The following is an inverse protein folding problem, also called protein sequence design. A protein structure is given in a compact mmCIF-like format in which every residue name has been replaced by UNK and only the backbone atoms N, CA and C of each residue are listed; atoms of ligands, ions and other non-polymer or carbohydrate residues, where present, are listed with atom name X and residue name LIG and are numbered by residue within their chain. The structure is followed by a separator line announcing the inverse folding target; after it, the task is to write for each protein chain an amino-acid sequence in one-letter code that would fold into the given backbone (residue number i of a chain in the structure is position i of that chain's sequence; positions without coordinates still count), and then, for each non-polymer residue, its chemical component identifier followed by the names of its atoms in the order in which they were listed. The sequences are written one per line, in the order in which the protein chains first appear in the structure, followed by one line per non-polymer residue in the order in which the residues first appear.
data_IF_952833971442
#
_entry.id   IF_952833971442
#
_cell.length_a   1.000
_cell.length_b   1.000
_cell.length_c   1.000
_cell.angle_alpha   90.00
_cell.angle_beta   90.00
_cell.angle_gamma   90.00
#
_symmetry.space_group_name_H-M   'P 1'
#
loop_
_entity.id
_entity.type
_entity.pdbx_description
1 polymer ?
#
# COMPACT_ATOMS: atom_id res chain seq x y z
N UNK A 1 -68.68 45.93 -5.01
CA UNK A 1 -69.15 45.26 -4.28
C UNK A 1 -69.90 44.59 -4.13
N UNK A 2 -70.65 43.36 -3.00
CA UNK A 2 -69.52 42.48 -2.76
C UNK A 2 -70.33 41.12 -2.80
N UNK A 3 -69.17 40.19 -2.90
CA UNK A 3 -69.61 38.67 -2.43
C UNK A 3 -70.84 37.89 -1.77
N UNK A 4 -71.33 36.50 -2.02
CA UNK A 4 -71.74 35.92 -1.37
C UNK A 4 -71.51 34.11 -1.58
N UNK A 5 -71.19 33.46 -0.54
CA UNK A 5 -70.04 32.36 -0.83
C UNK A 5 -70.41 30.77 -1.22
N UNK A 6 -70.06 30.07 -2.05
CA UNK A 6 -70.39 28.49 -2.11
C UNK A 6 -69.29 27.79 -1.11
N UNK A 7 -69.84 26.98 -0.37
CA UNK A 7 -69.04 26.25 0.70
C UNK A 7 -68.75 24.93 0.12
N UNK A 8 -66.92 24.61 0.17
CA UNK A 8 -66.81 23.36 -0.41
C UNK A 8 -67.18 22.40 0.53
N UNK A 9 -67.19 20.71 -0.16
CA UNK A 9 -67.58 19.75 0.80
C UNK A 9 -66.21 18.56 0.86
N UNK A 10 -66.21 18.55 2.25
CA UNK A 10 -65.12 17.29 2.19
C UNK A 10 -65.46 16.01 1.55
N UNK A 11 -64.75 15.73 0.71
CA UNK A 11 -64.35 14.10 -0.13
C UNK A 11 -63.75 13.15 0.72
N UNK A 12 -64.46 11.62 1.15
CA UNK A 12 -64.16 11.39 1.75
C UNK A 12 -62.40 10.10 1.69
N UNK A 13 -62.40 10.24 2.92
CA UNK A 13 -60.63 8.90 2.80
C UNK A 13 -60.86 8.08 1.94
N UNK A 14 -60.35 7.72 1.06
CA UNK A 14 -60.35 6.17 0.15
C UNK A 14 -59.68 5.32 0.84
N UNK A 15 -60.51 4.13 1.79
CA UNK A 15 -59.88 3.26 1.82
C UNK A 15 -58.60 2.73 1.37
N UNK A 16 -57.50 2.18 1.75
CA UNK A 16 -56.23 1.56 1.13
C UNK A 16 -56.67 -0.18 1.27
N UNK A 17 -56.66 -0.41 0.04
CA UNK A 17 -57.35 -1.99 -0.38
C UNK A 17 -55.89 -2.81 0.56
N UNK A 18 -56.39 -4.00 1.55
CA UNK A 18 -55.19 -4.65 2.52
C UNK A 18 -54.47 -5.48 1.48
N UNK A 19 -54.84 -5.41 0.29
CA UNK A 19 -53.45 -5.96 -1.06
C UNK A 19 -52.08 -5.33 -1.26
N UNK A 20 -52.42 -4.02 -0.89
CA UNK A 20 -51.21 -2.63 -1.28
C UNK A 20 -50.14 -3.13 0.04
N UNK A 21 -50.47 -3.43 1.17
CA UNK A 21 -49.39 -3.63 2.01
C UNK A 21 -48.54 -4.94 1.93
N UNK A 22 -49.32 -6.29 1.24
CA UNK A 22 -48.36 -7.68 0.35
C UNK A 22 -47.14 -7.10 0.09
N UNK A 23 -47.58 -6.13 -1.06
CA UNK A 23 -46.87 -6.11 -1.93
C UNK A 23 -45.12 -4.87 -1.27
N UNK A 24 -45.88 -4.24 -0.56
CA UNK A 24 -44.87 -3.26 0.12
C UNK A 24 -43.97 -4.01 1.02
N UNK A 25 -44.41 -5.24 1.44
CA UNK A 25 -43.58 -5.81 2.34
C UNK A 25 -42.61 -7.18 1.80
N UNK A 26 -43.07 -7.09 0.75
CA UNK A 26 -42.02 -8.01 -0.55
C UNK A 26 -40.90 -7.15 -0.84
N UNK A 27 -40.57 -6.15 -0.88
CA UNK A 27 -39.14 -5.16 -1.13
C UNK A 27 -38.83 -4.80 0.05
N UNK A 28 -39.13 -4.90 1.40
CA UNK A 28 -38.01 -5.49 2.76
C UNK A 28 -37.24 -6.76 2.92
N UNK A 29 -37.25 -7.47 1.57
CA UNK A 29 -36.78 -8.89 2.22
C UNK A 29 -34.88 -8.57 1.51
N UNK A 30 -34.58 -7.18 1.19
CA UNK A 30 -33.21 -7.34 1.18
C UNK A 30 -32.36 -6.09 2.71
N UNK A 31 -32.89 -6.25 3.80
CA UNK A 31 -33.18 -5.63 4.79
C UNK A 31 -31.54 -6.22 5.90
N UNK A 32 -31.40 -7.54 4.95
CA UNK A 32 -30.69 -8.59 5.84
C UNK A 32 -29.29 -8.45 5.89
N UNK A 33 -28.55 -7.68 4.78
CA UNK A 33 -27.36 -7.58 3.83
C UNK A 33 -27.00 -5.93 4.40
N UNK A 34 -27.01 -5.56 5.69
CA UNK A 34 -26.57 -4.27 5.69
C UNK A 34 -24.75 -4.58 5.46
N UNK A 35 -24.33 -3.96 4.56
CA UNK A 35 -22.94 -4.18 3.83
C UNK A 35 -22.17 -3.22 5.00
N UNK A 36 -21.28 -3.46 5.74
CA UNK A 36 -20.52 -2.88 6.83
C UNK A 36 -19.56 -2.16 5.88
N UNK A 37 -19.66 -0.70 6.15
CA UNK A 37 -18.71 0.18 5.51
C UNK A 37 -17.06 0.24 6.43
N UNK A 38 -17.48 0.38 7.43
CA UNK A 38 -16.06 0.21 8.41
C UNK A 38 -15.69 -0.87 7.95
N UNK A 39 -15.71 -2.49 7.44
CA UNK A 39 -14.78 -3.38 6.30
C UNK A 39 -14.20 -2.67 5.14
N UNK A 40 -14.62 -1.63 4.39
CA UNK A 40 -14.48 -1.06 3.80
C UNK A 40 -15.44 -2.11 2.33
N UNK A 41 -16.94 -2.48 3.26
CA UNK A 41 -17.69 -3.43 2.10
C UNK A 41 -18.14 -2.11 0.72
N UNK A 42 -17.39 -2.29 -0.28
CA UNK A 42 -18.48 -1.55 -1.36
C UNK A 42 -18.63 -2.54 -2.77
N UNK A 43 -19.82 -3.11 -2.99
CA UNK A 43 -19.87 -3.81 -3.58
C UNK A 43 -19.79 -3.20 -5.43
N UNK A 44 -19.34 -3.84 -6.01
CA UNK A 44 -19.30 -3.37 -7.63
C UNK A 44 -20.80 -3.78 -8.06
N UNK A 45 -21.88 -2.93 -8.33
CA UNK A 45 -23.12 -3.30 -8.73
C UNK A 45 -23.30 -2.70 -10.55
N UNK A 46 -22.20 -2.46 -10.86
CA UNK A 46 -22.33 -2.39 -12.46
C UNK A 46 -21.87 -3.39 -13.19
N UNK A 47 -22.31 -4.40 -14.02
CA UNK A 47 -21.99 -5.58 -14.90
C UNK A 47 -21.59 -5.54 -15.93
N UNK A 48 -21.02 -3.83 -16.88
CA UNK A 48 -20.36 -3.91 -17.41
C UNK A 48 -18.56 -3.50 -17.13
N UNK A 49 -18.39 -2.89 -15.97
CA UNK A 49 -17.62 -2.74 -15.69
C UNK A 49 -16.89 -3.91 -14.71
N UNK A 50 -17.90 -4.89 -14.36
CA UNK A 50 -17.06 -6.17 -14.04
C UNK A 50 -16.84 -7.29 -15.56
N UNK A 51 -17.87 -6.90 -16.33
CA UNK A 51 -17.20 -7.01 -17.72
C UNK A 51 -16.07 -6.90 -18.46
N UNK A 52 -15.67 -5.66 -17.95
CA UNK A 52 -14.60 -5.17 -18.59
C UNK A 52 -13.17 -5.27 -18.05
N UNK A 53 -13.47 -5.44 -16.69
CA UNK A 53 -12.72 -5.99 -15.78
C UNK A 53 -11.99 -7.54 -16.46
N UNK A 54 -12.95 -8.65 -16.35
CA UNK A 54 -12.92 -9.91 -16.78
C UNK A 54 -12.09 -10.14 -18.27
N UNK A 55 -12.67 -8.94 -19.17
CA UNK A 55 -12.33 -9.37 -20.41
C UNK A 55 -10.81 -8.00 -20.46
N UNK A 56 -10.21 -7.52 -19.45
CA UNK A 56 -9.17 -7.16 -19.27
C UNK A 56 -8.10 -8.11 -18.82
N UNK A 57 -8.21 -9.31 -18.11
CA UNK A 57 -7.45 -9.95 -17.41
C UNK A 57 -7.28 -10.82 -18.06
N UNK A 58 -7.87 -11.07 -19.83
CA UNK A 58 -6.97 -11.90 -20.67
C UNK A 58 -7.40 -13.51 -20.17
N UNK A 59 -8.37 -14.07 -19.40
CA UNK A 59 -7.97 -15.52 -18.77
C UNK A 59 -8.26 -16.46 -19.86
N UNK A 60 -7.29 -17.41 -19.26
CA UNK A 60 -7.43 -18.40 -20.34
C UNK A 60 -8.24 -19.71 -19.94
N UNK A 61 -8.96 -20.86 -20.31
CA UNK A 61 -10.00 -21.63 -19.85
C UNK A 61 -9.07 -22.95 -18.63
N UNK A 62 -7.97 -22.66 -19.20
CA UNK A 62 -6.98 -23.42 -17.98
C UNK A 62 -6.94 -22.71 -16.78
N UNK A 63 -7.13 -21.18 -16.98
CA UNK A 63 -6.24 -20.78 -15.54
C UNK A 63 -6.70 -20.83 -14.24
N UNK A 64 -6.67 -20.87 -13.16
CA UNK A 64 -7.33 -21.02 -12.03
C UNK A 64 -7.02 -19.71 -11.37
N UNK A 65 -8.36 -19.12 -10.73
CA UNK A 65 -8.56 -17.26 -10.50
C UNK A 65 -8.74 -17.19 -8.98
N UNK A 66 -7.70 -16.47 -8.24
CA UNK A 66 -7.98 -16.33 -7.24
C UNK A 66 -8.54 -14.72 -6.97
N UNK A 67 -9.64 -14.59 -6.03
CA UNK A 67 -10.57 -13.64 -6.26
C UNK A 67 -10.76 -13.40 -4.58
N UNK A 68 -10.24 -12.44 -4.53
CA UNK A 68 -9.73 -11.57 -2.77
C UNK A 68 -11.41 -10.52 -2.71
N UNK A 69 -12.20 -11.23 -1.98
CA UNK A 69 -13.44 -10.60 -1.62
C UNK A 69 -14.80 -10.69 -2.54
N UNK A 70 -14.75 -12.03 -3.23
CA UNK A 70 -16.08 -11.74 -4.15
C UNK A 70 -17.33 -10.97 -3.79
N UNK A 71 -17.52 -10.73 -1.97
CA UNK A 71 -19.07 -9.72 -1.89
C UNK A 71 -19.91 -10.77 -2.14
N UNK A 72 -21.02 -9.97 -3.47
CA UNK A 72 -22.30 -10.68 -3.78
C UNK A 72 -22.23 -11.34 -5.16
N UNK A 73 -20.82 -11.42 -5.33
CA UNK A 73 -20.36 -12.85 -6.67
C UNK A 73 -20.65 -12.12 -7.66
N UNK A 74 -20.64 -10.52 -7.97
CA UNK A 74 -21.11 -10.21 -9.16
C UNK A 74 -19.92 -10.10 -10.54
N UNK A 75 -18.75 -10.46 -9.95
CA UNK A 75 -17.36 -10.53 -10.34
C UNK A 75 -17.34 -11.93 -10.62
N UNK A 76 -17.17 -12.95 -9.51
CA UNK A 76 -17.25 -14.09 -9.35
C UNK A 76 -17.67 -14.78 -10.43
N UNK A 77 -19.39 -14.44 -10.68
CA UNK A 77 -20.24 -15.09 -11.97
C UNK A 77 -19.24 -14.78 -13.29
N UNK A 78 -18.79 -13.90 -13.49
CA UNK A 78 -17.77 -13.34 -14.79
C UNK A 78 -16.50 -13.90 -14.81
N UNK A 79 -16.04 -14.08 -13.77
CA UNK A 79 -14.70 -14.90 -14.01
C UNK A 79 -15.21 -16.41 -14.00
N UNK A 80 -16.15 -16.90 -13.59
CA UNK A 80 -16.39 -18.24 -14.00
C UNK A 80 -17.02 -19.03 -15.09
N UNK A 81 -17.51 -17.83 -15.66
CA UNK A 81 -16.97 -17.53 -17.40
C UNK A 81 -16.67 -18.61 -17.80
N UNK A 82 -15.24 -18.15 -17.64
CA UNK A 82 -14.04 -18.02 -18.16
C UNK A 82 -12.56 -18.95 -17.74
N UNK A 83 -13.00 -18.68 -16.63
CA UNK A 83 -11.97 -19.76 -16.17
C UNK A 83 -12.19 -20.85 -15.60
N UNK A 84 -10.98 -21.85 -15.45
CA UNK A 84 -11.29 -23.22 -14.48
C UNK A 84 -11.62 -23.63 -13.77
N UNK A 85 -11.30 -22.23 -12.76
CA UNK A 85 -11.80 -22.50 -11.85
C UNK A 85 -11.37 -21.43 -10.53
N UNK A 86 -12.37 -21.23 -9.97
CA UNK A 86 -12.35 -20.02 -9.28
C UNK A 86 -12.15 -19.99 -7.37
N UNK A 87 -10.92 -19.44 -6.82
CA UNK A 87 -10.47 -19.41 -5.57
C UNK A 87 -10.97 -18.29 -4.93
N UNK A 88 -11.95 -17.93 -4.20
CA UNK A 88 -12.51 -16.55 -3.70
C UNK A 88 -12.33 -16.98 -2.01
N UNK A 89 -11.58 -15.63 -1.77
CA UNK A 89 -10.86 -15.78 -0.31
C UNK A 89 -12.44 -15.04 0.25
N UNK A 90 -13.23 -14.73 1.28
CA UNK A 90 -13.83 -14.05 2.06
C UNK A 90 -13.49 -13.69 3.24
N UNK A 91 -13.83 -12.84 3.94
CA UNK A 91 -13.69 -12.45 5.89
C UNK A 91 -14.71 -12.82 6.00
N UNK A 92 -16.13 -11.80 5.63
CA UNK A 92 -17.68 -12.41 5.94
C UNK A 92 -18.01 -13.11 5.77
N UNK A 93 -18.29 -14.65 6.59
CA UNK A 93 -19.30 -15.46 6.46
C UNK A 93 -20.62 -15.46 5.75
N UNK A 94 -21.16 -14.27 5.72
CA UNK A 94 -22.88 -14.02 5.91
C UNK A 94 -22.08 -13.50 3.55
N UNK A 95 -21.49 -12.93 3.47
CA UNK A 95 -21.13 -13.34 1.90
C UNK A 95 -20.10 -14.03 1.13
N UNK A 96 -19.50 -15.14 1.98
CA UNK A 96 -19.58 -16.53 1.42
C UNK A 96 -20.48 -17.26 1.50
N UNK A 97 -21.48 -17.44 1.75
CA UNK A 97 -23.18 -17.89 2.33
C UNK A 97 -23.51 -17.66 0.86
N UNK A 98 -23.83 -15.94 0.21
CA UNK A 98 -24.23 -15.21 -0.51
C UNK A 98 -23.72 -15.72 -2.16
N UNK A 99 -22.25 -15.63 -2.17
CA UNK A 99 -21.74 -15.85 -3.30
C UNK A 99 -22.01 -17.72 -3.68
N UNK A 100 -21.97 -18.31 -2.90
CA UNK A 100 -21.75 -19.93 -2.75
C UNK A 100 -23.49 -20.07 -3.49
N UNK A 101 -25.03 -19.51 -2.67
CA UNK A 101 -25.89 -19.40 -3.03
C UNK A 101 -25.94 -19.39 -4.46
N UNK A 102 -25.25 -18.25 -5.00
CA UNK A 102 -25.33 -17.54 -6.43
C UNK A 102 -25.18 -18.66 -7.45
N UNK A 103 -24.32 -19.42 -7.15
CA UNK A 103 -23.57 -20.57 -8.38
C UNK A 103 -24.39 -22.00 -7.70
N UNK A 104 -25.63 -22.01 -6.68
CA UNK A 104 -25.70 -22.90 -5.92
C UNK A 104 -26.50 -23.83 -7.49
N UNK A 105 -26.44 -25.36 -7.53
CA UNK A 105 -27.33 -25.68 -8.28
C UNK A 105 -27.04 -26.02 -10.13
N UNK A 106 -25.97 -24.96 -9.83
CA UNK A 106 -25.33 -24.56 -11.60
C UNK A 106 -24.06 -25.24 -11.83
N UNK A 107 -23.72 -25.58 -13.08
CA UNK A 107 -21.95 -26.12 -13.41
C UNK A 107 -21.02 -25.27 -12.79
N UNK A 108 -21.03 -24.34 -12.95
CA UNK A 108 -19.90 -23.49 -12.33
C UNK A 108 -20.00 -23.53 -10.50
N UNK A 109 -21.53 -24.24 -10.21
CA UNK A 109 -20.75 -24.75 -8.17
C UNK A 109 -19.59 -25.64 -8.01
N UNK A 110 -19.45 -26.59 -8.90
CA UNK A 110 -18.13 -27.35 -9.13
C UNK A 110 -16.69 -26.59 -8.80
N UNK A 111 -16.93 -25.30 -9.91
CA UNK A 111 -15.72 -24.53 -10.08
C UNK A 111 -15.12 -23.17 -9.31
N UNK A 112 -15.94 -23.20 -8.35
CA UNK A 112 -15.98 -22.18 -7.14
C UNK A 112 -15.75 -22.79 -5.91
N UNK A 113 -14.57 -22.38 -5.77
CA UNK A 113 -14.22 -22.72 -4.26
C UNK A 113 -14.01 -21.13 -3.45
N UNK A 114 -14.65 -21.76 -1.86
CA UNK A 114 -14.57 -20.22 -0.90
C UNK A 114 -13.88 -20.40 -0.04
N UNK A 115 -12.92 -20.07 0.39
CA UNK A 115 -12.07 -20.14 1.87
C UNK A 115 -12.61 -18.82 3.00
N UNK A 116 -13.02 -19.11 3.71
CA UNK A 116 -13.31 -18.09 4.93
C UNK A 116 -12.21 -17.58 5.70
N UNK A 117 -11.95 -16.72 5.70
CA UNK A 117 -10.62 -16.08 6.28
C UNK A 117 -10.21 -14.42 5.78
N UNK A 118 -9.27 -14.27 6.29
CA UNK A 118 -8.60 -12.71 6.08
C UNK A 118 -7.65 -13.58 5.26
N UNK A 119 -7.53 -13.22 4.28
CA UNK A 119 -6.74 -13.12 3.09
C UNK A 119 -4.92 -12.64 3.62
N UNK A 120 -5.38 -12.12 4.36
CA UNK A 120 -3.75 -11.43 4.71
C UNK A 120 -2.83 -12.68 6.03
N UNK A 121 -3.59 -13.67 6.19
CA UNK A 121 -3.26 -14.56 7.06
C UNK A 121 -3.51 -16.21 6.50
N UNK A 122 -4.49 -16.29 5.63
CA UNK A 122 -4.60 -17.32 5.41
C UNK A 122 -3.44 -17.96 4.13
N UNK A 123 -3.03 -18.83 4.16
CA UNK A 123 -2.03 -19.76 2.55
C UNK A 123 -3.04 -19.42 1.87
N UNK A 124 -2.54 -18.69 0.41
CA UNK A 124 -2.74 -19.13 -0.33
C UNK A 124 -2.50 -20.05 -1.14
N UNK A 125 -3.75 -21.34 -1.61
CA UNK A 125 -3.63 -22.13 -3.06
C UNK A 125 -2.43 -21.34 -4.20
N UNK A 126 -2.15 -22.22 -5.19
CA UNK A 126 -2.02 -22.02 -6.47
C UNK A 126 -2.64 -21.33 -7.18
N UNK A 127 -2.40 -20.20 -7.77
CA UNK A 127 -3.03 -19.47 -8.85
C UNK A 127 -2.76 -18.80 -9.97
N UNK A 128 -3.24 -18.53 -11.37
CA UNK A 128 -2.47 -18.15 -12.24
C UNK A 128 -2.70 -16.48 -12.05
N UNK A 129 -4.14 -16.34 -12.39
CA UNK A 129 -4.33 -14.89 -12.49
C UNK A 129 -5.09 -14.37 -11.04
N UNK A 130 -4.89 -13.26 -10.58
CA UNK A 130 -5.73 -12.64 -9.00
C UNK A 130 -6.66 -11.11 -10.04
N UNK A 131 -7.84 -11.38 -9.62
CA UNK A 131 -8.63 -10.41 -9.84
C UNK A 131 -9.66 -10.18 -8.38
N UNK A 132 -9.41 -8.34 -8.05
CA UNK A 132 -9.98 -8.15 -6.62
C UNK A 132 -10.87 -6.92 -7.01
N UNK A 133 -11.73 -6.83 -6.00
CA UNK A 133 -12.60 -5.18 -5.99
C UNK A 133 -11.78 -5.09 -4.32
N UNK A 134 -10.16 -4.89 -3.94
CA UNK A 134 -9.76 -5.41 -2.94
C UNK A 134 -10.33 -4.24 -1.63
N UNK A 135 -10.76 -4.13 -0.46
CA UNK A 135 -10.87 -3.53 0.43
C UNK A 135 -9.43 -2.82 0.55
N UNK A 136 -10.10 -0.84 0.43
CA UNK A 136 -8.87 -0.04 0.74
C UNK A 136 -7.93 -0.20 1.51
N UNK A 137 -8.52 -0.76 2.80
CA UNK A 137 -7.66 -0.71 4.46
C UNK A 137 -6.17 -1.68 3.63
N UNK A 138 -6.59 -3.10 3.16
CA UNK A 138 -5.35 -3.75 2.71
C UNK A 138 -4.68 -3.57 1.76
N UNK A 139 -4.47 -2.93 1.09
CA UNK A 139 -4.14 -2.43 -0.40
C UNK A 139 -3.26 -2.66 -0.77
N UNK A 140 -2.22 -1.89 0.14
CA UNK A 140 -0.75 -2.10 0.52
C UNK A 140 0.01 -3.51 0.51
N UNK A 141 -0.46 -4.09 1.57
CA UNK A 141 0.24 -5.43 1.98
C UNK A 141 -0.41 -6.62 1.31
N UNK A 142 -1.95 -6.43 0.44
CA UNK A 142 -1.75 -7.66 -0.27
C UNK A 142 -1.29 -7.13 -1.53
N UNK A 143 -0.97 -6.13 -1.84
CA UNK A 143 -0.06 -5.95 -2.98
C UNK A 143 1.25 -6.70 -2.97
N UNK A 144 1.88 -6.71 -1.91
CA UNK A 144 3.57 -7.16 -1.87
C UNK A 144 2.99 -8.62 -1.09
N UNK A 145 2.31 -9.30 -0.81
CA UNK A 145 1.80 -10.40 -0.56
C UNK A 145 1.69 -11.44 -1.76
N UNK A 146 0.68 -10.64 -2.82
CA UNK A 146 0.83 -11.62 -4.35
C UNK A 146 2.24 -11.15 -5.22
N UNK A 147 2.61 -10.09 -4.79
CA UNK A 147 4.17 -10.07 -5.30
C UNK A 147 5.08 -11.09 -5.03
N UNK A 148 4.90 -11.39 -3.70
CA UNK A 148 5.99 -12.38 -3.08
C UNK A 148 5.38 -13.59 -2.75
N UNK A 149 4.51 -13.83 -3.57
CA UNK A 149 3.78 -15.31 -3.77
C UNK A 149 4.47 -15.82 -4.17
N UNK A 150 4.78 -17.31 -4.18
CA UNK A 150 5.85 -18.42 -5.15
C UNK A 150 4.97 -19.67 -5.33
N UNK A 151 4.67 -20.22 -6.60
CA UNK A 151 5.07 -19.44 -7.82
C UNK A 151 4.16 -17.90 -8.73
N UNK A 152 4.98 -17.40 -8.46
CA UNK A 152 4.59 -15.97 -9.11
C UNK A 152 3.65 -15.84 -10.33
N UNK A 153 2.09 -15.00 -9.83
CA UNK A 153 0.86 -15.19 -10.46
C UNK A 153 0.98 -14.44 -12.07
N UNK A 154 0.82 -14.94 -12.72
CA UNK A 154 1.03 -14.44 -14.83
C UNK A 154 0.20 -12.69 -14.80
N UNK A 155 -0.40 -12.55 -13.69
CA UNK A 155 -1.23 -11.22 -14.21
C UNK A 155 -1.64 -11.49 -13.13
N UNK A 156 -2.01 -9.67 -12.55
CA UNK A 156 -3.14 -9.38 -10.80
C UNK A 156 -3.68 -8.15 -11.65
N UNK A 157 -5.25 -8.41 -11.83
CA UNK A 157 -6.22 -7.28 -12.06
C UNK A 157 -6.78 -6.10 -10.57
N UNK A 158 -6.05 -5.69 -9.91
CA UNK A 158 -6.60 -5.20 -8.66
C UNK A 158 -7.38 -4.07 -9.12
N UNK A 159 -8.55 -3.54 -8.13
CA UNK A 159 -9.04 -2.16 -8.01
C UNK A 159 -8.85 -1.74 -6.38
N UNK A 160 -8.09 -0.32 -6.56
CA UNK A 160 -8.00 0.30 -6.01
C UNK A 160 -8.88 2.00 -5.87
N UNK A 161 -8.43 2.71 -4.73
CA UNK A 161 -8.58 4.00 -4.60
C UNK A 161 -7.99 4.41 -5.72
N UNK A 162 -8.32 5.70 -6.57
CA UNK A 162 -7.37 6.71 -7.22
C UNK A 162 -6.23 7.07 -7.30
N UNK A 163 -6.22 7.52 -5.81
CA UNK A 163 -4.84 7.97 -5.74
C UNK A 163 -3.88 6.72 -5.39
N UNK A 164 -4.51 6.14 -4.58
CA UNK A 164 -3.42 4.96 -4.25
C UNK A 164 -3.15 4.48 -5.90
N UNK A 165 -3.56 4.39 -6.68
CA UNK A 165 -3.66 3.41 -8.05
C UNK A 165 -2.43 4.12 -8.79
N UNK A 166 -2.89 5.94 -8.63
CA UNK A 166 -1.89 6.90 -9.35
C UNK A 166 -0.71 7.12 -8.93
N UNK A 167 -0.29 6.74 -7.14
CA UNK A 167 0.54 6.20 -6.25
C UNK A 167 1.85 4.91 -7.24
N UNK A 168 1.13 4.02 -7.24
CA UNK A 168 1.89 2.51 -7.67
C UNK A 168 2.30 3.34 -8.92
N UNK A 169 1.80 3.66 -10.24
CA UNK A 169 2.59 4.03 -11.32
C UNK A 169 3.05 5.33 -11.30
N UNK A 170 3.79 6.40 -10.51
CA UNK A 170 3.70 7.33 -10.33
C UNK A 170 5.55 7.38 -10.84
N UNK A 171 5.66 8.08 -11.72
CA UNK A 171 7.09 7.64 -11.85
C UNK A 171 8.19 9.41 -11.26
N UNK A 172 9.44 8.65 -11.22
CA UNK A 172 10.50 9.80 -10.56
C UNK A 172 9.95 11.08 -11.52
N UNK A 173 10.28 12.47 -9.95
CA UNK A 173 9.59 13.70 -10.59
C UNK A 173 8.03 13.58 -10.14
N UNK A 174 7.48 12.89 -10.21
CA UNK A 174 5.63 13.12 -10.14
C UNK A 174 5.63 13.22 -8.44
N UNK A 175 4.25 14.29 -8.73
CA UNK A 175 4.16 14.84 -7.43
C UNK A 175 3.67 13.21 -6.18
N UNK A 176 3.29 12.37 -6.95
CA UNK A 176 2.30 11.34 -6.37
C UNK A 176 3.71 10.06 -6.23
N UNK A 177 5.13 10.31 -6.68
CA UNK A 177 6.06 9.63 -6.30
C UNK A 177 6.35 8.80 -4.55
N UNK A 178 6.62 7.73 -4.40
CA UNK A 178 6.43 7.70 -2.77
C UNK A 178 7.50 5.95 -2.91
N UNK A 179 7.65 5.81 -1.63
CA UNK A 179 8.43 4.02 -1.33
C UNK A 179 7.39 3.36 -1.84
N UNK A 180 6.20 3.45 -1.71
CA UNK A 180 5.41 2.65 -2.73
C UNK A 180 5.60 2.16 -4.23
N UNK A 181 5.68 3.38 -5.16
CA UNK A 181 5.56 3.27 -6.48
C UNK A 181 7.32 2.70 -6.52
N UNK A 182 8.28 3.36 -5.90
CA UNK A 182 9.54 2.70 -6.17
C UNK A 182 9.61 0.77 -6.48
N UNK A 183 8.99 0.68 -5.06
CA UNK A 183 8.42 -0.62 -4.70
C UNK A 183 7.94 -1.65 -5.44
N UNK A 184 6.97 -1.26 -5.56
CA UNK A 184 5.93 -1.99 -6.57
C UNK A 184 6.35 -2.12 -8.30
N UNK A 185 7.17 -1.12 -8.53
CA UNK A 185 7.92 -0.99 -9.96
C UNK A 185 8.86 -2.13 -10.23
N UNK A 186 9.50 -1.91 -8.73
CA UNK A 186 10.91 -2.98 -8.77
C UNK A 186 10.47 -4.45 -8.96
N UNK A 187 9.24 -4.87 -8.19
CA UNK A 187 9.12 -6.89 -8.33
C UNK A 187 8.30 -6.38 -9.72
N UNK A 188 7.51 -5.47 -10.44
CA UNK A 188 6.36 -5.61 -11.11
C UNK A 188 6.47 -4.72 -12.24
N UNK A 189 5.46 -5.31 -13.60
CA UNK A 189 4.90 -4.06 -14.34
C UNK A 189 3.64 -3.54 -14.11
N UNK A 190 3.64 -2.09 -13.95
CA UNK A 190 2.22 -1.81 -13.20
C UNK A 190 1.90 -0.78 -14.76
N UNK A 191 0.17 -1.36 -14.66
CA UNK A 191 -0.30 -0.55 -16.22
C UNK A 191 -1.94 0.15 -15.44
N UNK A 192 -1.98 1.17 -15.43
CA UNK A 192 -3.47 1.34 -15.52
C UNK A 192 -4.29 1.11 -16.60
N UNK A 193 -5.22 0.46 -15.92
CA UNK A 193 -6.25 -0.24 -17.27
C UNK A 193 -7.73 0.84 -17.23
N UNK A 194 -8.19 0.87 -16.30
CA UNK A 194 -9.78 1.98 -16.27
C UNK A 194 -9.68 2.84 -15.15
N UNK A 195 -10.67 3.93 -15.27
CA UNK A 195 -11.18 4.55 -13.83
C UNK A 195 -12.38 4.02 -13.70
N UNK A 196 -12.92 3.78 -12.30
CA UNK A 196 -14.27 3.05 -12.33
C UNK A 196 -14.72 4.73 -11.27
N UNK A 197 -16.33 4.87 -11.69
CA UNK A 197 -16.81 6.10 -10.53
C UNK A 197 -17.44 5.38 -9.77
N UNK A 198 -17.35 6.43 -8.30
CA UNK A 198 -17.99 5.87 -7.51
C UNK A 198 -19.49 5.58 -7.46
N UNK A 199 -20.19 6.25 -8.58
CA UNK A 199 -21.66 5.49 -8.42
C UNK A 199 -21.61 4.05 -9.30
N UNK A 200 -20.79 3.20 -9.41
CA UNK A 200 -20.68 1.63 -9.84
C UNK A 200 -20.99 0.93 -8.71
N UNK A 201 -20.64 1.63 -7.54
CA UNK A 201 -20.70 0.65 -6.21
C UNK A 201 -21.86 0.68 -5.54
N UNK A 202 -22.09 0.05 -4.40
CA UNK A 202 -23.13 0.15 -3.26
C UNK A 202 -23.09 -0.70 -2.02
N UNK A 203 -22.99 0.42 -0.83
CA UNK A 203 -22.70 1.83 -1.06
C UNK A 203 -21.68 2.59 -1.74
N UNK A 204 -22.42 3.67 -2.25
CA UNK A 204 -20.75 4.51 -2.54
C UNK A 204 -19.58 5.03 -1.75
N UNK A 205 -18.65 4.56 -2.45
CA UNK A 205 -17.58 5.15 -1.56
C UNK A 205 -17.61 6.38 -2.24
N UNK A 206 -16.63 7.57 -1.21
CA UNK A 206 -16.72 8.86 -1.03
C UNK A 206 -15.48 9.14 -2.17
N UNK A 207 -14.37 8.36 -2.82
CA UNK A 207 -13.48 8.62 -3.60
C UNK A 207 -13.83 7.79 -4.80
N UNK A 208 -13.02 8.13 -6.12
CA UNK A 208 -13.07 7.30 -7.28
C UNK A 208 -12.02 6.13 -7.15
N UNK A 209 -12.01 4.90 -7.66
CA UNK A 209 -11.38 4.12 -8.37
C UNK A 209 -10.85 4.04 -9.45
N UNK A 210 -9.80 3.02 -9.45
CA UNK A 210 -9.32 2.79 -10.64
C UNK A 210 -8.98 1.06 -10.76
N UNK A 211 -8.79 0.66 -12.05
CA UNK A 211 -8.26 -0.44 -12.31
C UNK A 211 -6.78 -0.92 -12.48
N UNK A 212 -6.15 -1.69 -12.30
CA UNK A 212 -4.84 -1.69 -12.24
C UNK A 212 -4.38 -2.68 -12.61
N UNK A 213 -2.86 -3.33 -13.75
CA UNK A 213 -2.60 -4.18 -14.26
C UNK A 213 -1.25 -4.47 -13.52
N UNK A 214 -1.38 -5.72 -12.73
CA UNK A 214 0.16 -5.83 -12.22
C UNK A 214 0.62 -6.74 -12.48
N UNK A 215 2.01 -7.09 -13.24
CA UNK A 215 2.48 -8.31 -13.56
C UNK A 215 3.71 -8.30 -13.26
N UNK A 216 3.73 -9.27 -12.34
CA UNK A 216 5.43 -9.91 -11.82
C UNK A 216 6.84 -10.00 -12.83
N UNK A 217 8.03 -9.24 -12.14
CA UNK A 217 9.14 -9.58 -13.27
C UNK A 217 9.06 -10.88 -12.90
N UNK A 218 9.71 -11.30 -14.34
CA UNK A 218 9.99 -13.01 -14.57
C UNK A 218 11.05 -13.24 -15.48
N UNK A 219 12.20 -13.11 -14.71
CA UNK A 219 12.82 -13.69 -13.71
C UNK A 219 12.99 -12.74 -12.62
N UNK A 220 12.24 -12.76 -11.25
CA UNK A 220 12.40 -11.94 -9.96
C UNK A 220 14.01 -11.53 -9.85
N UNK A 221 13.56 -10.56 -9.22
CA UNK A 221 15.30 -9.31 -9.46
C UNK A 221 15.81 -9.72 -8.49
N UNK A 222 16.76 -10.45 -8.16
CA UNK A 222 18.02 -11.22 -7.47
C UNK A 222 18.51 -10.34 -6.46
N UNK A 223 17.13 -9.45 -5.72
CA UNK A 223 17.71 -8.87 -4.72
C UNK A 223 16.80 -8.81 -3.29
N UNK A 224 17.83 -8.99 -2.44
CA UNK A 224 16.43 -8.90 -1.04
C UNK A 224 15.75 -7.79 -0.93
N UNK A 225 14.47 -7.78 -0.62
CA UNK A 225 13.18 -7.25 -0.30
C UNK A 225 13.71 -6.61 0.39
N UNK A 226 13.94 -6.94 2.10
CA UNK A 226 14.10 -6.56 3.02
C UNK A 226 15.37 -5.22 2.92
N UNK A 227 16.55 -5.54 2.64
CA UNK A 227 17.64 -4.59 2.20
C UNK A 227 17.16 -3.37 1.66
N UNK A 228 16.10 -3.96 -0.02
CA UNK A 228 15.96 -2.38 -0.64
C UNK A 228 14.70 -1.96 -0.59
N UNK A 229 13.21 -2.57 0.48
CA UNK A 229 12.86 -1.72 1.46
C UNK A 229 13.24 -1.03 2.28
N UNK A 230 14.46 -1.43 3.13
CA UNK A 230 14.93 -0.53 4.21
C UNK A 230 15.83 0.71 3.87
N UNK A 231 16.45 0.35 2.54
CA UNK A 231 16.98 1.42 1.81
C UNK A 231 16.35 2.27 1.66
N UNK A 232 14.95 2.37 0.70
CA UNK A 232 14.02 2.97 0.58
C UNK A 232 13.09 3.67 1.71
N UNK A 233 12.76 2.99 2.74
CA UNK A 233 12.53 3.85 4.22
C UNK A 233 13.30 4.99 4.64
N UNK A 234 14.14 4.93 4.37
CA UNK A 234 15.33 5.55 4.82
C UNK A 234 15.37 7.07 3.92
N UNK A 235 15.18 7.03 2.11
CA UNK A 235 15.20 7.45 1.11
C UNK A 235 14.46 8.46 0.97
N UNK A 236 13.08 7.43 1.83
CA UNK A 236 11.76 8.33 1.24
C UNK A 236 11.19 9.05 2.82
N UNK A 237 12.09 9.18 3.69
CA UNK A 237 11.53 9.80 4.90
C UNK A 237 11.35 11.46 4.82
N UNK A 238 12.04 11.77 3.89
CA UNK A 238 11.95 13.31 3.79
C UNK A 238 12.18 13.40 2.11
N UNK A 239 11.40 12.87 1.27
CA UNK A 239 11.59 12.60 -0.25
C UNK A 239 11.87 14.06 -1.09
N UNK A 240 11.42 15.31 -0.38
CA UNK A 240 11.98 16.63 -0.94
C UNK A 240 13.46 16.96 -0.67
N UNK A 241 14.40 16.57 0.38
CA UNK A 241 15.62 16.54 0.72
C UNK A 241 16.63 15.96 0.07
N UNK A 242 17.97 16.37 -0.05
CA UNK A 242 18.97 15.96 -0.62
C UNK A 242 19.28 14.24 -0.16
N UNK A 243 19.88 13.87 -0.66
CA UNK A 243 19.91 11.48 -0.28
C UNK A 243 21.45 12.37 0.94
N UNK A 244 21.81 13.33 0.64
CA UNK A 244 22.81 13.53 1.90
C UNK A 244 22.01 13.79 3.17
N UNK A 245 21.31 14.38 3.11
CA UNK A 245 20.38 14.91 4.34
C UNK A 245 20.02 14.03 4.87
N UNK A 246 19.37 12.89 4.32
CA UNK A 246 18.36 11.70 4.75
C UNK A 246 19.32 11.06 5.04
N UNK A 247 20.26 10.47 4.85
CA UNK A 247 21.33 9.68 5.64
C UNK A 247 22.02 10.20 6.47
N UNK A 248 22.70 11.50 6.45
CA UNK A 248 23.57 12.17 7.16
C UNK A 248 22.77 13.16 8.31
N UNK A 249 21.96 13.56 8.50
CA UNK A 249 21.46 14.74 9.04
C UNK A 249 20.34 14.03 10.00
N UNK A 250 20.24 12.89 9.78
CA UNK A 250 19.12 11.96 11.09
C UNK A 250 20.20 11.26 11.81
N UNK A 251 19.97 11.32 13.48
CA UNK A 251 20.74 10.67 14.22
C UNK A 251 20.61 9.51 13.88
N UNK A 252 19.28 8.96 13.88
CA UNK A 252 18.85 7.36 14.58
C UNK A 252 18.97 6.77 13.35
N UNK A 253 19.46 7.28 12.21
CA UNK A 253 19.34 6.91 10.76
C UNK A 253 21.08 5.91 10.87
N UNK A 254 21.86 7.25 11.22
CA UNK A 254 23.33 6.96 11.42
C UNK A 254 23.40 5.78 12.91
N UNK A 255 22.51 5.70 13.81
CA UNK A 255 22.80 5.16 14.68
C UNK A 255 22.01 3.44 14.48
N UNK A 256 21.05 3.54 13.64
CA UNK A 256 20.62 2.09 12.74
C UNK A 256 21.54 1.43 11.95
N UNK A 257 22.30 2.32 11.35
CA UNK A 257 24.08 2.03 10.42
C UNK A 257 24.84 1.01 11.06
N UNK A 258 24.83 1.83 12.18
CA UNK A 258 26.19 1.38 13.10
C UNK A 258 25.93 0.11 13.51
N UNK A 259 24.63 0.03 14.26
CA UNK A 259 24.65 -1.35 14.18
C UNK A 259 23.95 -2.62 13.60
N UNK A 260 23.63 -2.33 12.09
CA UNK A 260 23.93 -3.26 11.16
C UNK A 260 25.59 -3.28 10.99
N UNK A 261 26.35 -2.45 10.73
CA UNK A 261 27.81 -2.77 10.14
C UNK A 261 28.83 -3.15 11.36
N UNK A 262 28.00 -3.16 13.16
CA UNK A 262 28.91 -3.84 13.56
C UNK A 262 28.58 -5.29 13.50
N UNK A 263 27.17 -5.21 13.35
CA UNK A 263 26.70 -7.07 12.93
C UNK A 263 26.86 -7.72 11.63
N UNK A 264 27.52 -6.90 11.05
CA UNK A 264 27.75 -7.19 9.44
C UNK A 264 29.48 -7.52 9.52
N UNK A 265 30.29 -7.09 10.35
CA UNK A 265 31.66 -7.11 10.75
C UNK A 265 31.77 -8.31 11.74
N UNK A 266 31.21 -8.55 12.62
CA UNK A 266 30.96 -9.73 13.75
C UNK A 266 30.30 -11.02 12.75
N UNK A 267 29.57 -10.97 11.85
CA UNK A 267 29.55 -11.94 11.24
C UNK A 267 30.70 -12.24 10.04
N UNK A 268 31.55 -11.22 9.36
CA UNK A 268 32.83 -11.61 8.96
C UNK A 268 34.14 -11.43 9.84
N UNK A 269 33.91 -11.40 11.07
CA UNK A 269 35.37 -11.61 11.67
C UNK A 269 36.06 -10.05 11.19
N UNK A 270 35.50 -9.19 10.92
CA UNK A 270 35.94 -8.12 10.95
C UNK A 270 36.67 -7.15 11.94
N UNK A 271 37.43 -7.22 12.34
CA UNK A 271 37.68 -6.34 14.05
C UNK A 271 37.30 -4.80 13.48
N UNK A 272 36.89 -4.64 14.55
CA UNK A 272 36.22 -2.69 14.93
C UNK A 272 36.75 -2.60 15.84
N UNK A 273 37.53 -1.16 15.84
CA UNK A 273 38.39 -0.82 16.47
C UNK A 273 37.00 0.16 17.46
N UNK A 274 36.50 -0.05 18.84
CA UNK A 274 35.33 0.72 20.02
C UNK A 274 36.35 1.48 20.27
N UNK A 275 35.77 3.12 20.66
CA UNK A 275 36.86 4.02 21.67
C UNK A 275 36.44 5.40 21.03
N UNK A 276 36.49 6.40 21.90
CA UNK A 276 35.96 7.61 21.48
C UNK A 276 36.88 8.16 20.33
N UNK A 277 36.06 8.88 19.15
CA UNK A 277 36.72 9.66 18.26
C UNK A 277 38.07 10.57 18.68
N UNK A 278 39.16 10.57 18.34
CA UNK A 278 40.08 11.36 18.51
C UNK A 278 39.49 12.82 17.91
N UNK A 279 39.22 13.35 18.74
CA UNK A 279 39.09 14.98 17.94
C UNK A 279 40.45 15.58 17.54
N UNK A 280 40.67 15.12 16.40
CA UNK A 280 41.74 16.21 15.64
C UNK A 280 40.98 17.96 15.20
N UNK A 281 41.62 18.52 16.37
CA UNK A 281 41.58 19.83 16.04
C UNK A 281 42.31 20.22 14.93
N UNK A 282 41.45 20.23 13.97
CA UNK A 282 42.11 21.07 12.28
C UNK A 282 41.24 21.78 11.86
N UNK A 283 41.32 23.52 11.89
CA UNK A 283 40.50 24.37 11.57
C UNK A 283 40.15 24.20 10.53
N UNK A 284 39.12 23.51 10.09
CA UNK A 284 38.48 24.25 8.50
C UNK A 284 36.61 24.37 9.02
N UNK A 285 36.37 25.01 9.28
CA UNK A 285 35.18 24.94 9.67
C UNK A 285 34.88 25.56 8.27
N UNK A 286 34.17 25.22 7.49
CA UNK A 286 33.14 25.78 6.30
C UNK A 286 32.01 24.88 5.92
N UNK A 287 30.89 25.68 6.12
CA UNK A 287 29.62 24.98 5.53
C UNK A 287 28.44 24.10 6.69
N UNK A 288 27.43 24.81 6.73
CA UNK A 288 26.41 24.69 7.13
C UNK A 288 25.73 23.31 8.83
N UNK A 289 26.47 24.30 9.55
CA UNK A 289 24.84 24.38 11.17
C UNK A 289 23.32 24.34 10.12
N UNK A 290 22.46 23.70 10.58
CA UNK A 290 21.26 23.92 10.56
C UNK A 290 21.01 25.39 11.65
N UNK A 291 20.60 26.23 10.70
CA UNK A 291 19.85 27.38 11.95
C UNK A 291 18.96 26.45 12.84
N UNK A 292 19.14 27.47 13.99
CA UNK A 292 18.66 27.14 15.25
C UNK A 292 17.11 27.45 14.98
N UNK A 293 17.04 28.08 14.09
CA UNK A 293 15.08 28.40 13.74
C UNK A 293 14.55 26.93 13.42
N UNK A 294 14.91 25.94 13.33
CA UNK A 294 13.79 24.87 12.76
C UNK A 294 13.56 24.25 13.81
N UNK A 295 13.86 24.12 15.25
CA UNK A 295 13.56 23.94 16.57
C UNK A 295 11.75 24.06 17.00
N UNK A 296 11.13 25.28 16.43
CA UNK A 296 9.90 25.28 17.11
C UNK A 296 8.76 25.58 15.21
N UNK A 297 8.35 24.55 14.44
CA UNK A 297 7.11 24.70 13.48
C UNK A 297 6.66 23.72 13.89
N UNK A 298 5.40 23.63 14.65
CA UNK A 298 4.62 22.61 14.74
C UNK A 298 3.60 23.41 13.50
N UNK A 299 3.38 22.98 12.27
CA UNK A 299 2.72 23.71 11.08
C UNK A 299 3.37 22.78 9.68
N UNK A 300 2.54 21.47 9.75
CA UNK A 300 1.61 21.49 8.62
C UNK A 300 2.69 19.96 7.86
N UNK A 301 2.19 18.97 8.56
CA UNK A 301 2.85 17.61 8.38
C UNK A 301 1.98 17.41 6.62
N UNK A 302 2.56 17.46 5.84
CA UNK A 302 1.88 16.29 4.34
C UNK A 302 1.43 14.98 5.04
N UNK A 303 0.28 14.95 5.69
CA UNK A 303 -0.63 13.96 6.17
C UNK A 303 -1.01 12.85 5.13
N UNK A 304 0.06 12.06 3.72
CA UNK A 304 -0.59 11.07 3.32
C UNK A 304 -0.40 9.74 3.19
N UNK A 305 0.51 9.30 4.51
CA UNK A 305 0.98 8.00 5.17
C UNK A 305 0.88 8.02 6.98
N UNK A 306 -0.30 8.00 7.14
CA UNK A 306 -1.02 8.00 8.56
C UNK A 306 -0.68 6.49 8.90
N UNK A 307 -0.53 5.84 8.24
CA UNK A 307 -0.09 4.26 7.99
C UNK A 307 1.15 3.76 8.87
N UNK A 308 2.06 5.03 8.08
CA UNK A 308 3.66 4.63 8.00
C UNK A 308 4.58 4.93 8.88
N UNK A 309 4.13 5.96 9.68
CA UNK A 309 5.12 6.21 11.56
C UNK A 309 5.36 5.21 11.91
N UNK A 310 5.89 4.55 12.45
CA UNK A 310 6.75 3.58 12.82
C UNK A 310 6.69 3.68 14.38
N UNK A 311 5.94 2.83 15.17
CA UNK A 311 6.64 2.51 17.12
C UNK A 311 7.33 3.33 17.37
N UNK A 312 8.73 3.14 16.28
CA UNK A 312 10.08 3.09 16.87
C UNK A 312 10.20 4.87 17.03
N UNK A 313 9.28 5.31 16.64
CA UNK A 313 9.86 6.88 16.94
C UNK A 313 8.83 7.47 17.73
N UNK A 314 8.04 6.91 18.64
CA UNK A 314 6.84 7.08 19.29
C UNK A 314 7.26 6.36 20.70
N UNK A 315 8.39 5.56 20.41
CA UNK A 315 8.50 4.47 21.72
C UNK A 315 9.57 5.26 22.60
N UNK A 316 10.12 6.21 22.49
CA UNK A 316 11.11 7.12 22.95
C UNK A 316 10.32 7.39 24.37
N UNK A 317 11.58 6.90 25.57
CA UNK A 317 10.85 7.58 26.81
C UNK A 317 10.44 8.54 26.78
N UNK A 318 9.39 9.65 27.01
CA UNK A 318 9.51 10.75 27.46
C UNK A 318 10.05 10.71 28.48
N UNK A 319 11.52 11.34 28.80
CA UNK A 319 12.46 12.25 29.87
C UNK A 319 12.04 13.17 30.23
N UNK A 320 11.23 13.42 31.01
CA UNK A 320 11.26 14.82 32.23
C UNK A 320 12.46 15.27 32.06
N UNK A 321 12.41 16.43 31.71
CA UNK A 321 13.69 17.56 32.04
C UNK A 321 14.81 17.51 33.28
N UNK A 322 15.96 16.95 33.19
CA UNK A 322 16.54 17.85 34.09
C UNK A 322 18.45 17.20 33.54
N UNK A 323 18.93 18.77 33.17
CA UNK A 323 20.31 18.44 32.98
C UNK A 323 20.87 18.64 32.50
N UNK A 324 21.90 19.89 31.60
CA UNK A 324 23.06 20.66 30.89
C UNK A 324 23.67 19.63 29.96
N UNK A 325 24.06 20.06 28.74
CA UNK A 325 24.48 18.64 27.52
C UNK A 325 25.87 18.75 27.95
N UNK A 326 26.14 17.49 28.26
CA UNK A 326 27.52 16.50 28.04
C UNK A 326 27.59 16.00 26.56
N UNK A 327 28.37 16.50 25.58
CA UNK A 327 28.36 16.13 24.17
C UNK A 327 29.03 14.71 24.71
N UNK A 328 27.82 13.88 24.34
CA UNK A 328 28.70 12.74 24.11
C UNK A 328 29.35 12.33 23.11
N UNK A 329 30.83 11.78 23.45
CA UNK A 329 31.67 11.49 22.25
C UNK A 329 31.30 11.14 21.30
N UNK A 330 30.76 11.16 20.27
CA UNK A 330 31.02 10.18 19.25
C UNK A 330 31.80 9.12 18.88
N UNK A 331 31.44 7.64 18.57
CA UNK A 331 32.41 6.54 18.78
C UNK A 331 33.03 6.99 17.16
N UNK A 332 34.28 6.18 17.73
CA UNK A 332 34.95 5.78 16.53
C UNK A 332 34.33 5.37 15.28
N UNK A 333 33.53 4.12 15.33
CA UNK A 333 32.69 3.44 14.64
C UNK A 333 31.97 4.31 14.13
N UNK A 334 31.48 4.86 14.45
CA UNK A 334 29.69 6.17 14.18
C UNK A 334 30.61 6.72 12.91
N UNK A 335 32.00 7.42 13.18
CA UNK A 335 32.56 8.49 12.14
C UNK A 335 32.72 7.39 11.24
N UNK A 336 33.41 6.30 10.93
CA UNK A 336 33.29 5.53 10.30
C UNK A 336 32.65 4.98 9.27
N UNK A 337 31.36 4.98 9.97
CA UNK A 337 30.17 4.56 9.26
C UNK A 337 29.78 5.83 8.49
N UNK A 338 29.88 7.41 9.49
CA UNK A 338 29.35 8.20 8.27
C UNK A 338 30.12 8.74 6.90
N UNK A 339 31.43 8.31 7.28
CA UNK A 339 32.39 8.82 6.68
C UNK A 339 32.45 7.74 5.03
N UNK A 340 32.19 6.20 5.55
CA UNK A 340 31.84 5.29 4.28
C UNK A 340 30.15 5.87 3.68
N UNK A 341 29.19 6.16 4.29
CA UNK A 341 28.10 6.56 3.96
C UNK A 341 28.00 8.25 3.06
N UNK A 342 29.36 8.68 3.76
CA UNK A 342 29.75 9.77 2.60
C UNK A 342 30.49 9.33 1.13
N UNK A 343 31.33 9.22 1.53
CA UNK A 343 31.89 7.79 0.63
C UNK A 343 31.19 7.23 -0.43
N UNK A 344 30.44 6.63 -0.39
CA UNK A 344 28.54 6.36 -0.90
C UNK A 344 28.40 7.16 -1.81
N UNK A 345 27.83 8.12 -1.63
CA UNK A 345 26.85 9.02 -1.93
C UNK A 345 27.52 10.31 -2.40
N UNK A 346 29.08 10.50 -2.32
CA UNK A 346 29.42 11.49 -2.92
C UNK A 346 30.29 11.07 -4.03
N UNK A 347 31.52 10.02 -3.79
CA UNK A 347 32.30 9.32 -4.43
C UNK A 347 31.59 8.09 -5.50
N UNK A 348 30.81 7.14 -4.61
CA UNK A 348 30.92 5.69 -5.71
C UNK A 348 29.47 6.50 -7.00
N UNK A 349 28.49 6.61 -6.19
CA UNK A 349 27.34 7.11 -6.86
C UNK A 349 26.85 8.56 -7.77
N UNK A 350 27.94 9.23 -6.60
CA UNK A 350 26.96 11.30 -6.86
C UNK A 350 25.46 11.43 -6.92
N UNK A 351 25.09 10.83 -6.33
CA UNK A 351 23.94 11.01 -6.06
C UNK A 351 23.53 11.95 -4.47
N UNK A 352 24.62 11.98 -3.67
CA UNK A 352 24.60 13.36 -2.25
C UNK A 352 23.42 14.32 -2.61
N UNK A 353 23.29 15.20 -3.53
CA UNK A 353 22.69 16.42 -3.91
C UNK A 353 21.60 15.65 -4.12
N UNK A 354 21.49 14.91 -5.33
CA UNK A 354 19.99 14.38 -5.70
C UNK A 354 18.59 14.47 -4.58
N UNK A 355 17.39 15.40 -4.80
CA UNK A 355 16.60 14.12 -4.24
C UNK A 355 16.22 13.19 -4.40
N UNK A 356 15.30 12.89 -3.60
CA UNK A 356 14.85 11.49 -3.50
C UNK A 356 13.72 10.76 -4.66
N UNK A 357 12.97 11.85 -4.55
CA UNK A 357 11.93 11.91 -5.62
C UNK A 357 12.04 12.13 -7.01
N UNK A 358 13.24 12.74 -6.97
CA UNK A 358 13.98 12.81 -8.36
C UNK A 358 15.26 11.21 -9.39
N UNK A 359 15.22 10.40 -7.96
CA UNK A 359 15.89 9.15 -7.84
C UNK A 359 15.15 8.32 -8.68
N UNK A 360 15.04 7.27 -9.95
CA UNK A 360 15.00 5.60 -10.37
C UNK A 360 15.08 5.03 -10.06
N UNK A 361 14.64 3.78 -10.07
CA UNK A 361 14.68 2.33 -9.57
C UNK A 361 15.95 1.86 -9.95
N UNK A 362 16.70 2.66 -11.09
CA UNK A 362 18.24 2.34 -11.35
C UNK A 362 19.20 3.05 -10.40
N UNK A 363 19.22 4.45 -10.14
CA UNK A 363 19.91 5.02 -8.66
C UNK A 363 19.71 4.11 -7.64
N UNK A 364 18.17 3.71 -7.44
CA UNK A 364 18.42 3.05 -5.86
C UNK A 364 19.17 1.95 -6.05
N UNK A 365 19.37 0.89 -7.40
CA UNK A 365 19.97 -0.16 -7.36
C UNK A 365 21.19 0.10 -7.16
N UNK A 366 22.32 1.50 -7.69
CA UNK A 366 23.41 1.66 -7.66
C UNK A 366 23.68 1.84 -6.06
N UNK A 367 22.93 2.60 -5.50
CA UNK A 367 22.86 3.01 -4.18
C UNK A 367 23.07 1.53 -3.11
N UNK A 368 22.04 0.69 -3.32
CA UNK A 368 22.08 -0.28 -2.74
C UNK A 368 23.71 -1.35 -2.90
N UNK A 369 23.77 -1.48 -4.31
CA UNK A 369 25.61 -1.96 -4.43
C UNK A 369 26.40 -1.78 -3.96
N UNK A 370 26.78 -0.08 -3.61
CA UNK A 370 27.67 0.74 -3.12
C UNK A 370 28.11 0.75 -1.77
N UNK A 371 26.56 0.70 -0.74
CA UNK A 371 25.99 0.50 0.17
C UNK A 371 26.98 -1.21 0.53
N UNK A 372 26.22 -1.68 0.18
CA UNK A 372 26.74 -3.11 -0.01
C UNK A 372 27.91 -3.65 -0.39
N UNK A 373 28.77 -3.18 -1.16
CA UNK A 373 30.26 -3.32 -1.47
C UNK A 373 30.99 -2.51 -0.26
N UNK A 374 30.38 -1.79 0.57
CA UNK A 374 31.55 -1.17 1.79
C UNK A 374 30.67 -1.95 3.64
N UNK A 375 30.38 -2.92 3.45
CA UNK A 375 29.24 -3.20 3.98
C UNK A 375 28.17 -2.85 4.94
N UNK A 376 27.97 -2.20 4.39
CA UNK A 376 26.53 -1.30 5.26
C UNK A 376 25.54 -1.44 4.24
N UNK A 377 24.22 -2.26 5.40
CA UNK A 377 23.22 -3.15 5.21
C UNK A 377 22.25 -2.61 5.81
N UNK A 378 21.11 -2.61 5.20
CA UNK A 378 19.34 -2.19 5.65
C UNK A 378 18.97 -3.23 6.54
N UNK A 379 19.31 -4.26 6.67
CA UNK A 379 18.33 -5.46 7.25
C UNK A 379 19.11 -6.28 8.12
#
# INVERSE_FOLDING_TARGET
MPKAPSKKRHGAAAQSSPYAQAAAKTKAANSIFKMNTDLGQHVLKNPGVAQAIVAKADLKQSDTVLEVGPGSGNLTVKILEKAKKVIAVELDPRMAAEVTKRVQGKPEQKRLEVLLGDVMKTDLPYFDVCISNTPYQISSPLTFKLLAASPAPRVCILMFQREFALRLFAKSGDKLYSRLSVNAQMWAKIDHIMKVGKNNFKPPPAVESSVVRIVPKNPRPQISYEEFDGLLRIAFVRKNKTLRSNFLGTTSVLDLLETNYRTWCAQNDIPVEDGPAETETNAMDGVDEPSKDEEELDGGMDIDDEDDVPDFFDSAPTQTSRDNPSRKKKGKVRELVREKVRQVLEDDTDLADRRTRMCDEGDFLKLLWSFNQRGIHFS
#
